data_IF_145099327781
#
_entry.id   IF_145099327781
#
_cell.length_a   1.000
_cell.length_b   1.000
_cell.length_c   1.000
_cell.angle_alpha   90.00
_cell.angle_beta   90.00
_cell.angle_gamma   90.00
#
_symmetry.space_group_name_H-M   'P 1'
#
loop_
_entity.id
_entity.type
_entity.pdbx_description
1 polymer ?
#
# COMPACT_ATOMS: atom_id res chain seq x y z
N UNK A 1 1.88 33.01 -5.22
CA UNK A 1 2.89 32.40 -5.61
C UNK A 1 3.63 31.42 -4.52
N UNK A 2 3.11 30.72 -3.84
CA UNK A 2 2.96 29.81 -2.40
C UNK A 2 3.58 28.00 -3.00
N UNK A 3 2.27 27.46 -4.18
CA UNK A 3 2.73 26.34 -4.78
C UNK A 3 3.69 26.18 -5.28
N UNK A 4 4.57 27.10 -6.19
CA UNK A 4 5.49 26.99 -6.81
C UNK A 4 6.86 26.73 -6.01
N UNK A 5 6.97 27.13 -4.88
CA UNK A 5 8.10 27.15 -4.19
C UNK A 5 7.99 25.97 -3.31
N UNK A 6 6.56 25.39 -2.78
CA UNK A 6 6.84 24.11 -2.24
C UNK A 6 6.16 23.18 -2.78
N UNK A 7 5.95 23.22 -4.16
CA UNK A 7 6.05 21.79 -4.78
C UNK A 7 7.74 21.39 -5.60
N UNK A 8 8.40 22.76 -5.53
CA UNK A 8 9.84 22.50 -5.73
C UNK A 8 10.86 22.08 -4.77
N UNK A 9 10.25 22.59 -3.25
CA UNK A 9 10.93 21.67 -2.25
C UNK A 9 10.47 20.16 -1.94
N UNK A 10 9.56 19.81 -2.58
CA UNK A 10 8.69 18.31 -2.32
C UNK A 10 9.65 17.63 -3.10
N UNK A 11 9.36 18.14 -4.34
CA UNK A 11 10.48 17.34 -5.89
C UNK A 11 11.57 17.32 -5.61
N UNK A 12 12.47 18.31 -4.68
CA UNK A 12 13.90 17.64 -4.15
C UNK A 12 13.82 17.17 -2.77
N UNK A 13 12.97 17.08 -2.07
CA UNK A 13 12.84 15.78 -0.94
C UNK A 13 12.84 14.47 -1.60
N UNK A 14 13.09 14.57 -2.79
CA UNK A 14 12.20 13.05 -3.14
C UNK A 14 13.21 12.28 -3.19
N UNK A 15 13.69 11.07 -3.02
CA UNK A 15 15.18 10.10 -3.16
C UNK A 15 14.45 9.32 -3.98
N UNK A 16 14.43 9.44 -5.94
CA UNK A 16 13.94 8.56 -6.31
C UNK A 16 14.36 7.21 -6.18
N UNK A 17 15.90 6.86 -5.53
CA UNK A 17 16.30 5.20 -5.18
C UNK A 17 15.88 4.78 -4.04
N UNK A 18 14.99 5.35 -3.28
CA UNK A 18 14.49 5.31 -2.06
C UNK A 18 12.96 4.66 -2.71
N UNK A 19 12.48 5.03 -3.54
CA UNK A 19 11.10 4.72 -4.15
C UNK A 19 11.30 3.70 -5.15
N UNK A 20 12.25 3.57 -6.30
CA UNK A 20 12.65 2.10 -6.71
C UNK A 20 12.54 1.22 -6.00
N UNK A 21 13.07 0.99 -4.79
CA UNK A 21 13.64 0.19 -3.65
C UNK A 21 12.21 0.09 -3.04
N UNK A 22 11.96 0.81 -2.74
CA UNK A 22 10.28 0.63 -1.82
C UNK A 22 9.34 -0.04 -3.12
N UNK A 23 9.10 0.44 -4.29
CA UNK A 23 8.52 -0.15 -5.57
C UNK A 23 8.73 -1.66 -5.82
N UNK A 24 9.70 -2.15 -5.48
CA UNK A 24 10.73 -3.23 -6.00
C UNK A 24 10.73 -4.36 -5.00
N UNK A 25 10.52 -3.48 -3.33
CA UNK A 25 10.32 -4.60 -2.34
C UNK A 25 8.77 -4.79 -2.35
N UNK A 26 7.81 -4.42 -2.20
CA UNK A 26 6.23 -4.21 -1.89
C UNK A 26 6.15 -4.96 -3.25
N UNK A 27 6.32 -5.21 -4.95
CA UNK A 27 6.37 -5.91 -5.43
C UNK A 27 6.82 -7.37 -5.52
N UNK A 28 7.93 -7.71 -4.55
CA UNK A 28 8.42 -9.05 -4.06
C UNK A 28 7.68 -9.96 -3.16
N UNK A 29 6.41 -9.17 -2.93
CA UNK A 29 5.36 -9.86 -2.23
C UNK A 29 4.15 -10.11 -2.73
N UNK A 30 4.13 -11.25 -3.21
CA UNK A 30 2.76 -11.79 -3.75
C UNK A 30 1.31 -11.71 -3.17
N UNK A 31 0.99 -10.43 -3.02
CA UNK A 31 -0.12 -9.89 -2.09
C UNK A 31 -1.91 -10.42 -3.27
N UNK A 32 -1.86 -11.30 -3.68
CA UNK A 32 -3.09 -11.50 -4.37
C UNK A 32 -3.68 -11.35 -3.39
N UNK A 33 -5.11 -10.44 -4.04
CA UNK A 33 -6.37 -10.90 -3.45
C UNK A 33 -6.36 -11.64 -2.61
N UNK A 34 -7.00 -11.51 -1.11
CA UNK A 34 -7.14 -12.52 -0.25
C UNK A 34 -6.18 -13.01 0.91
N UNK A 35 -4.75 -12.44 -0.07
CA UNK A 35 -3.51 -13.30 1.00
C UNK A 35 -2.64 -11.73 0.97
N UNK A 36 -3.01 -10.64 1.36
CA UNK A 36 -2.66 -9.39 1.35
C UNK A 36 -1.51 -9.24 2.99
N UNK A 37 -1.94 -10.25 3.68
CA UNK A 37 -1.34 -9.88 5.59
C UNK A 37 0.10 -9.82 5.08
N UNK A 38 1.35 -10.04 4.55
CA UNK A 38 2.48 -10.27 4.34
C UNK A 38 2.68 -8.94 4.17
N UNK A 39 1.88 -8.68 3.07
CA UNK A 39 2.50 -6.89 2.53
C UNK A 39 2.15 -6.01 3.06
N UNK A 40 0.87 -6.13 3.88
CA UNK A 40 0.55 -5.05 4.95
C UNK A 40 1.40 -4.91 6.35
N UNK A 41 1.98 -5.76 6.87
CA UNK A 41 2.97 -6.14 7.57
C UNK A 41 4.38 -5.01 7.50
N UNK A 42 4.89 -5.40 5.90
CA UNK A 42 5.74 -4.90 5.20
C UNK A 42 5.45 -3.10 4.98
N UNK A 43 4.05 -2.54 4.95
CA UNK A 43 3.95 -1.61 5.19
C UNK A 43 4.12 -0.94 6.00
N UNK A 44 3.19 -1.73 7.34
CA UNK A 44 3.76 -1.03 8.42
C UNK A 44 4.72 -0.67 8.87
N UNK A 45 5.67 -1.78 8.77
CA UNK A 45 7.31 -1.68 9.53
C UNK A 45 8.11 -0.38 8.52
N UNK A 46 7.66 0.17 7.06
CA UNK A 46 7.77 0.76 6.57
C UNK A 46 7.74 2.42 6.88
N UNK A 47 6.25 2.27 7.52
CA UNK A 47 6.04 4.28 8.01
C UNK A 47 6.39 3.82 8.90
N UNK A 48 6.55 3.00 9.86
CA UNK A 48 7.12 2.63 11.56
C UNK A 48 8.11 3.48 11.63
N UNK A 49 9.14 2.97 10.42
CA UNK A 49 10.64 3.36 9.70
C UNK A 49 10.70 5.13 9.61
N UNK A 50 9.36 5.28 8.76
CA UNK A 50 9.77 6.79 8.54
C UNK A 50 9.01 7.36 9.29
N UNK A 51 8.80 7.14 10.59
CA UNK A 51 8.67 7.64 11.58
C UNK A 51 7.04 8.37 11.74
N UNK A 52 6.17 6.89 10.98
CA UNK A 52 4.64 7.70 11.87
C UNK A 52 4.20 6.91 12.51
N UNK A 53 2.95 7.25 13.21
CA UNK A 53 2.80 6.15 14.23
C UNK A 53 1.78 5.44 13.56
N UNK A 54 2.02 4.14 13.94
CA UNK A 54 1.08 3.49 12.87
C UNK A 54 -0.04 2.07 13.85
N UNK A 55 -0.83 2.22 13.01
CA UNK A 55 -2.27 1.47 13.40
C UNK A 55 -2.29 0.65 12.88
N UNK A 56 -2.48 -1.10 13.02
CA UNK A 56 -2.80 -1.83 12.72
C UNK A 56 -3.80 -2.43 13.16
N UNK A 57 -4.91 -2.57 12.26
CA UNK A 57 -6.33 -3.15 12.25
C UNK A 57 -6.93 -3.97 11.36
N UNK A 58 -7.87 -5.79 12.28
CA UNK A 58 -8.34 -6.28 11.61
C UNK A 58 -9.88 -5.88 11.56
N UNK A 59 -10.72 -5.60 10.23
CA UNK A 59 -11.89 -5.57 9.90
C UNK A 59 -12.58 -6.45 10.11
N UNK A 60 -13.85 -6.31 10.82
CA UNK A 60 -15.04 -7.60 11.11
C UNK A 60 -15.77 -7.47 10.07
N UNK A 61 -15.32 -8.61 9.02
CA UNK A 61 -15.44 -9.05 7.29
C UNK A 61 -16.98 -9.17 7.55
N UNK A 62 -18.10 -9.91 8.79
CA UNK A 62 -18.89 -9.96 9.05
C UNK A 62 -19.85 -8.63 9.10
N UNK A 63 -19.42 -7.82 10.02
CA UNK A 63 -19.89 -6.52 9.96
C UNK A 63 -19.97 -5.78 8.68
N UNK A 64 -18.67 -5.92 8.38
CA UNK A 64 -19.01 -5.39 6.43
C UNK A 64 -19.73 -5.58 5.76
N UNK A 65 -19.74 -7.05 5.39
CA UNK A 65 -20.73 -7.71 4.73
C UNK A 65 -22.49 -7.33 4.94
N UNK A 66 -22.80 -7.09 6.31
CA UNK A 66 -24.02 -6.60 6.73
C UNK A 66 -24.26 -5.07 6.64
N UNK A 67 -23.62 -4.41 6.02
CA UNK A 67 -23.55 -2.77 5.97
C UNK A 67 -24.36 -2.85 4.99
N UNK A 68 -25.25 -1.91 4.67
CA UNK A 68 -26.20 -1.89 3.17
C UNK A 68 -25.35 -1.30 1.84
N UNK A 69 -24.29 -0.87 2.18
CA UNK A 69 -23.58 0.10 0.84
C UNK A 69 -22.51 -0.98 0.98
N UNK A 70 -22.12 -2.07 1.49
CA UNK A 70 -21.54 -3.28 1.21
C UNK A 70 -21.23 -3.52 -0.51
N UNK A 71 -20.55 -3.58 -1.13
CA UNK A 71 -20.08 -3.53 -2.05
C UNK A 71 -20.23 -4.99 -3.05
N UNK A 72 -20.13 -6.03 -2.42
CA UNK A 72 -19.97 -7.31 -2.32
C UNK A 72 -17.98 -8.08 -1.96
N UNK A 73 -18.00 -8.79 -2.43
CA UNK A 73 -16.06 -9.31 -2.21
C UNK A 73 -16.28 -9.93 -3.61
N UNK A 74 -14.95 -9.91 -4.41
CA UNK A 74 -14.03 -10.42 -5.39
C UNK A 74 -13.96 -11.73 -5.19
N UNK A 75 -13.34 -11.88 -4.01
CA UNK A 75 -13.14 -13.06 -3.13
C UNK A 75 -13.36 -13.32 -1.98
N UNK A 76 -13.48 -14.53 -1.59
CA UNK A 76 -14.06 -14.92 -0.31
C UNK A 76 -12.91 -14.89 0.64
N UNK A 77 -13.07 -13.71 1.82
CA UNK A 77 -12.56 -13.44 2.87
C UNK A 77 -12.92 -13.60 3.84
N UNK A 78 -11.96 -14.04 5.30
CA UNK A 78 -12.10 -14.38 6.16
C UNK A 78 -10.81 -13.52 7.04
N UNK A 79 -10.34 -12.59 6.45
CA UNK A 79 -9.47 -12.05 7.28
C UNK A 79 -9.71 -10.59 6.38
N UNK A 80 -9.35 -9.08 7.01
CA UNK A 80 -9.44 -8.14 6.48
C UNK A 80 -8.09 -7.33 7.28
N UNK A 81 -6.61 -7.24 6.86
CA UNK A 81 -5.91 -6.88 7.80
C UNK A 81 -5.90 -5.23 6.75
N UNK A 82 -6.10 -4.02 7.34
CA UNK A 82 -5.64 -3.02 7.41
C UNK A 82 -4.49 -1.83 7.99
N UNK A 83 -3.88 -1.18 7.78
CA UNK A 83 -2.38 -0.48 7.97
C UNK A 83 -2.95 1.41 7.87
N UNK A 84 -3.09 1.90 9.20
CA UNK A 84 -3.11 3.41 8.66
C UNK A 84 -1.57 4.05 9.59
N UNK A 85 -0.89 5.07 8.73
CA UNK A 85 0.21 5.46 9.55
C UNK A 85 -0.15 7.33 9.86
N UNK A 86 0.19 7.68 10.91
CA UNK A 86 -0.21 9.18 11.47
C UNK A 86 1.02 10.13 11.68
N UNK A 87 1.23 10.94 10.35
CA UNK A 87 2.40 12.05 10.36
C UNK A 87 1.84 13.26 11.24
N UNK A 88 2.73 14.15 11.89
CA UNK A 88 1.63 15.42 12.12
C UNK A 88 1.42 15.78 13.58
N UNK A 89 0.76 16.89 13.23
CA UNK A 89 -0.50 16.93 14.70
C UNK A 89 -1.52 17.28 14.53
N UNK A 90 -2.44 17.35 15.24
CA UNK A 90 -3.97 17.45 14.89
C UNK A 90 -4.27 19.10 14.91
N UNK A 91 -4.60 19.44 13.44
CA UNK A 91 -4.85 21.03 13.36
C UNK A 91 -6.29 20.92 12.86
N UNK A 92 -6.51 21.87 11.77
CA UNK A 92 -7.62 22.29 11.29
C UNK A 92 -8.08 21.74 10.08
N UNK A 93 -6.50 21.13 9.77
CA UNK A 93 -6.71 20.52 8.40
C UNK A 93 -6.11 18.88 8.43
N UNK A 94 -6.43 17.94 7.60
CA UNK A 94 -5.57 17.02 7.16
C UNK A 94 -5.62 16.48 5.79
N UNK A 95 -4.44 15.25 5.45
CA UNK A 95 -4.63 14.80 4.21
C UNK A 95 -4.46 13.46 4.67
N UNK A 96 -5.60 12.78 3.58
CA UNK A 96 -5.67 11.17 3.63
C UNK A 96 -5.01 10.88 2.04
N UNK A 97 -4.18 10.12 2.11
CA UNK A 97 -3.38 9.28 1.16
C UNK A 97 -3.81 8.01 1.23
N UNK A 98 -4.88 7.66 0.28
CA UNK A 98 -5.40 5.90 0.56
C UNK A 98 -5.07 5.21 -0.67
N UNK A 99 -4.77 3.88 -0.52
CA UNK A 99 -4.53 2.79 -1.57
C UNK A 99 -4.65 1.22 -1.61
N UNK A 100 -4.85 0.60 -2.23
CA UNK A 100 -4.74 -0.82 -2.15
C UNK A 100 -3.42 -1.42 -2.35
N UNK A 101 -3.03 -2.53 -1.50
CA UNK A 101 -1.63 -2.71 -2.16
C UNK A 101 -2.12 -4.34 -2.83
N UNK A 102 -3.48 -5.20 -2.56
CA UNK A 102 -3.73 -6.20 -3.47
C UNK A 102 -3.69 -5.99 -4.81
N UNK A 103 -3.33 -7.38 -5.20
CA UNK A 103 -2.93 -7.22 -6.93
C UNK A 103 -3.92 -8.92 -7.88
N UNK A 104 -3.83 -8.83 -8.50
CA UNK A 104 -4.69 -9.69 -9.17
C UNK A 104 -3.57 -11.09 -9.72
N UNK A 105 -4.42 -12.35 -9.78
CA UNK A 105 -3.41 -13.26 -10.40
C UNK A 105 -2.41 -12.92 -11.29
N UNK A 106 -1.43 -13.76 -11.59
CA UNK A 106 -0.33 -13.28 -12.85
C UNK A 106 -0.37 -13.79 -13.54
N UNK A 107 -1.39 -14.95 -14.16
CA UNK A 107 -1.34 -15.62 -15.21
C UNK A 107 -0.44 -16.73 -15.56
N UNK A 108 -0.79 -16.81 -16.88
CA UNK A 108 0.56 -17.74 -17.06
C UNK A 108 1.70 -17.30 -16.81
N UNK A 109 2.58 -18.05 -16.24
CA UNK A 109 4.23 -17.83 -15.64
C UNK A 109 4.99 -17.95 -16.84
N UNK A 110 4.26 -18.73 -18.08
CA UNK A 110 5.30 -18.96 -19.40
C UNK A 110 5.54 -17.60 -20.68
N UNK A 111 4.31 -16.66 -20.43
CA UNK A 111 4.03 -15.50 -20.88
C UNK A 111 5.26 -14.56 -20.11
N UNK A 112 5.76 -14.35 -19.10
CA UNK A 112 6.09 -13.21 -18.60
C UNK A 112 7.96 -13.92 -19.20
N UNK A 113 8.76 -12.49 -19.58
CA UNK A 113 10.17 -12.55 -19.47
C UNK A 113 10.87 -12.47 -18.67
N UNK A 114 10.23 -12.05 -17.44
CA UNK A 114 11.24 -12.25 -15.71
C UNK A 114 9.81 -12.59 -15.28
N UNK A 115 10.47 -13.00 -13.82
CA UNK A 115 9.15 -13.66 -13.24
C UNK A 115 8.63 -12.46 -12.73
N UNK A 116 7.20 -12.69 -12.17
CA UNK A 116 6.38 -11.25 -12.10
C UNK A 116 6.54 -10.48 -10.59
N UNK A 117 7.04 -11.74 -9.63
CA UNK A 117 7.68 -11.17 -8.54
C UNK A 117 9.03 -10.90 -8.40
N UNK A 118 10.04 -10.50 -9.35
CA UNK A 118 11.36 -10.32 -9.33
C UNK A 118 11.52 -8.92 -8.67
N UNK A 119 10.76 -8.28 -9.42
CA UNK A 119 10.69 -6.55 -9.79
C UNK A 119 12.17 -6.10 -10.43
N UNK A 120 12.05 -6.84 -11.43
CA UNK A 120 12.90 -6.34 -12.66
C UNK A 120 12.79 -5.01 -13.57
N UNK A 121 14.22 -4.45 -13.32
CA UNK A 121 14.41 -3.30 -14.15
C UNK A 121 15.16 -3.61 -15.39
N UNK A 122 14.65 -3.30 -16.48
CA UNK A 122 15.19 -3.53 -17.21
C UNK A 122 16.10 -1.71 -18.09
N UNK A 123 17.40 -1.96 -17.45
CA UNK A 123 17.85 -0.83 -18.03
C UNK A 123 18.61 -0.94 -19.81
#
# INVERSE_FOLDING_TARGET
MIGERAESTALQSLDTDACIRLAQDLVRVPSITGNERAVQDLIALMLEEAGLEVDRFEADVDLLKAHPRFPGMEVERTEAVLVAGTLGQKGERSLILNGHVDVVPVGDRQAWQASPWSAHIRL
#
